data_IF_919623115804
#
_entry.id   IF_919623115804
#
_cell.length_a   1.000
_cell.length_b   1.000
_cell.length_c   1.000
_cell.angle_alpha   90.00
_cell.angle_beta   90.00
_cell.angle_gamma   90.00
#
_symmetry.space_group_name_H-M   'P 1'
#
loop_
_entity.id
_entity.type
_entity.pdbx_description
1 polymer ?
#
# COMPACT_ATOMS: atom_id res chain seq x y z
N UNK A 1 21.10 9.26 1.96
CA UNK A 1 20.48 8.02 2.67
C UNK A 1 21.26 7.77 4.05
N UNK A 2 20.44 8.13 5.00
CA UNK A 2 20.95 7.81 6.60
C UNK A 2 20.64 6.35 6.98
N UNK A 3 21.87 5.95 7.50
CA UNK A 3 21.38 4.24 8.16
C UNK A 3 21.58 4.32 9.91
N UNK A 4 21.03 5.51 10.40
CA UNK A 4 20.64 5.89 11.69
C UNK A 4 19.42 4.93 12.49
N UNK A 5 19.75 5.11 13.74
CA UNK A 5 18.58 4.55 14.53
C UNK A 5 17.71 5.67 14.66
N UNK A 6 16.66 5.30 14.59
CA UNK A 6 15.69 6.16 15.20
C UNK A 6 13.95 5.43 15.35
N UNK A 7 13.13 6.11 16.23
CA UNK A 7 12.25 5.54 16.68
C UNK A 7 10.42 6.10 16.58
N UNK A 8 9.80 5.58 16.34
CA UNK A 8 8.42 6.18 15.95
C UNK A 8 7.17 5.67 16.98
N UNK A 9 6.31 6.53 17.62
CA UNK A 9 5.23 6.20 18.32
C UNK A 9 4.19 5.53 17.44
N UNK A 10 2.94 5.41 17.86
CA UNK A 10 2.16 4.64 17.45
C UNK A 10 1.31 5.38 16.02
N UNK A 11 1.83 6.64 16.75
CA UNK A 11 1.31 7.98 15.50
C UNK A 11 2.04 8.34 14.19
N UNK A 12 3.37 8.53 14.93
CA UNK A 12 4.74 9.06 14.36
C UNK A 12 4.93 8.29 13.02
N UNK A 13 5.47 8.98 12.00
CA UNK A 13 5.54 8.84 10.61
C UNK A 13 5.09 10.03 9.65
N UNK A 14 4.81 9.80 8.07
CA UNK A 14 4.34 10.73 7.51
C UNK A 14 3.14 10.07 7.34
N UNK A 15 1.82 10.46 7.04
CA UNK A 15 0.65 10.37 7.07
C UNK A 15 0.14 10.81 5.87
N UNK A 16 -0.57 10.20 5.00
CA UNK A 16 -0.61 10.71 3.63
C UNK A 16 -2.02 9.70 3.57
N UNK A 17 -3.00 10.64 2.84
CA UNK A 17 -4.19 10.16 1.94
C UNK A 17 -4.45 9.72 0.84
N UNK A 18 -4.23 8.85 0.32
CA UNK A 18 -4.33 8.21 -1.20
C UNK A 18 -5.84 7.61 -1.85
N UNK A 19 -6.41 8.02 -2.35
CA UNK A 19 -7.80 7.79 -3.18
C UNK A 19 -8.60 7.37 -1.53
N UNK A 20 -8.77 6.13 -0.95
CA UNK A 20 -9.84 5.77 0.16
C UNK A 20 -8.83 5.67 0.87
N UNK A 21 -7.57 5.65 0.98
CA UNK A 21 -6.80 4.80 2.12
C UNK A 21 -6.20 5.63 2.64
N UNK A 22 -5.37 5.22 4.17
CA UNK A 22 -4.88 6.03 4.96
C UNK A 22 -3.43 5.25 4.89
N UNK A 23 -2.21 6.03 4.15
CA UNK A 23 -0.70 5.40 4.71
C UNK A 23 -0.04 5.91 5.42
N UNK A 24 0.56 5.62 6.22
CA UNK A 24 1.44 6.39 7.59
C UNK A 24 2.69 5.55 6.88
N UNK A 25 3.99 6.36 6.55
CA UNK A 25 5.32 6.22 6.25
C UNK A 25 6.28 6.26 7.19
N UNK A 26 6.16 4.77 7.78
CA UNK A 26 7.23 4.52 9.17
C UNK A 26 8.56 4.58 9.01
N UNK A 27 8.97 3.94 8.07
CA UNK A 27 10.18 3.96 7.30
C UNK A 27 10.17 4.15 5.62
N UNK A 28 11.63 4.96 5.56
CA UNK A 28 11.52 5.56 3.89
C UNK A 28 13.10 4.63 3.19
N UNK A 29 13.49 4.83 2.63
CA UNK A 29 14.54 4.54 2.12
C UNK A 29 15.87 5.53 2.48
N UNK A 30 15.46 6.73 2.84
CA UNK A 30 16.20 7.72 3.18
C UNK A 30 16.83 7.43 5.05
N UNK A 31 15.73 7.05 5.45
CA UNK A 31 15.94 6.55 6.78
C UNK A 31 17.00 5.14 6.94
N UNK A 32 16.28 4.57 6.22
CA UNK A 32 17.00 3.14 6.23
C UNK A 32 18.23 2.63 5.53
N UNK A 33 18.84 3.49 4.38
CA UNK A 33 19.95 3.64 4.03
C UNK A 33 19.10 2.56 2.00
N UNK A 34 17.96 2.84 2.06
CA UNK A 34 17.72 2.29 0.97
C UNK A 34 17.07 0.87 1.29
N UNK A 35 17.17 -0.02 2.71
CA UNK A 35 17.31 -1.15 2.41
C UNK A 35 15.58 -1.35 2.54
N UNK A 36 14.64 -1.44 2.98
CA UNK A 36 13.78 -1.11 2.92
C UNK A 36 12.38 0.21 3.26
N UNK A 37 11.06 -0.02 2.72
CA UNK A 37 10.18 0.83 3.10
C UNK A 37 9.10 0.29 4.22
N UNK A 38 8.32 1.26 4.92
CA UNK A 38 7.29 0.47 5.91
C UNK A 38 6.15 1.53 5.55
N UNK A 39 5.09 0.63 5.70
CA UNK A 39 4.08 1.67 5.63
C UNK A 39 2.89 0.99 7.17
N UNK A 40 2.14 1.42 7.63
CA UNK A 40 0.69 1.08 8.15
C UNK A 40 -0.06 1.33 7.02
N UNK A 41 -1.28 0.72 6.94
CA UNK A 41 -1.99 0.47 6.08
C UNK A 41 -3.11 0.69 5.99
N UNK A 42 -4.39 1.31 6.14
CA UNK A 42 -5.56 1.07 6.13
C UNK A 42 -6.55 1.35 5.41
N UNK A 43 -7.36 0.93 5.10
CA UNK A 43 -8.21 0.59 4.05
C UNK A 43 -9.89 0.60 3.99
N UNK A 44 -10.51 0.80 3.75
CA UNK A 44 -12.47 0.43 3.46
C UNK A 44 -12.04 -1.02 2.22
N UNK A 45 -13.42 -1.85 2.61
CA UNK A 45 -13.21 -2.73 1.77
C UNK A 45 -12.98 -1.99 0.37
N UNK A 46 -12.01 -3.45 -0.57
CA UNK A 46 -12.19 -3.14 -2.13
C UNK A 46 -11.11 -3.96 -2.86
N UNK A 47 -10.07 -3.24 -3.86
CA UNK A 47 -8.97 -3.98 -3.85
C UNK A 47 -8.02 -3.13 -4.37
N UNK A 48 -6.64 -3.28 -4.47
CA UNK A 48 -5.36 -3.22 -5.03
C UNK A 48 -5.60 -3.49 -7.01
N UNK A 49 -4.78 -2.52 -7.42
CA UNK A 49 -4.50 -3.06 -9.00
C UNK A 49 -3.92 -3.75 -9.21
N UNK A 50 -4.33 -5.05 -10.11
CA UNK A 50 -3.45 -6.16 -10.67
C UNK A 50 -2.54 -5.46 -11.19
N UNK A 51 -1.48 -5.82 -10.99
CA UNK A 51 0.04 -5.33 -11.32
C UNK A 51 1.72 -6.01 -10.80
N UNK A 52 2.41 -5.27 -11.12
CA UNK A 52 4.02 -6.14 -11.20
C UNK A 52 5.01 -4.96 -10.50
N UNK A 53 5.36 -5.42 -9.32
CA UNK A 53 6.92 -4.84 -9.00
C UNK A 53 7.73 -5.50 -9.95
N UNK A 54 8.61 -3.97 -10.31
CA UNK A 54 9.86 -4.76 -11.16
C UNK A 54 11.34 -4.52 -10.22
N UNK A 55 10.92 -3.49 -9.09
CA UNK A 55 11.83 -3.10 -8.10
C UNK A 55 12.09 -3.84 -7.50
N UNK A 56 11.08 -3.86 -6.43
CA UNK A 56 10.82 -4.01 -4.96
C UNK A 56 9.77 -5.94 -5.11
N UNK A 57 10.28 -6.72 -3.93
CA UNK A 57 9.79 -7.87 -3.18
C UNK A 57 8.65 -6.79 -2.31
N UNK A 58 7.38 -7.37 -2.18
CA UNK A 58 6.25 -6.79 -1.21
C UNK A 58 5.94 -7.68 -0.27
N UNK A 59 6.07 -7.19 0.99
CA UNK A 59 4.93 -7.80 2.15
C UNK A 59 3.98 -7.35 2.54
N UNK A 60 3.37 -8.50 3.28
CA UNK A 60 1.87 -7.43 3.89
C UNK A 60 2.12 -8.48 5.03
N UNK A 61 1.69 -7.53 6.09
CA UNK A 61 1.49 -8.21 7.46
C UNK A 61 -0.08 -7.92 7.82
N UNK A 62 -1.00 -8.90 8.32
CA UNK A 62 -2.43 -8.53 8.58
C UNK A 62 -2.75 -8.45 9.82
N UNK A 63 -3.23 -7.02 10.56
CA UNK A 63 -3.28 -6.61 11.49
C UNK A 63 -4.88 -6.66 12.13
N UNK A 64 -5.10 -6.54 10.74
CA UNK A 64 -6.66 -6.62 11.59
C UNK A 64 -7.48 -6.52 10.04
N UNK A 65 -9.12 -7.26 9.45
CA UNK A 65 -9.59 -7.68 8.35
C UNK A 65 -9.43 -8.45 8.22
N UNK A 66 -9.87 -9.17 6.70
CA UNK A 66 -9.84 -10.48 5.71
C UNK A 66 -9.58 -9.27 4.53
N UNK A 67 -8.19 -10.48 4.02
CA UNK A 67 -7.87 -10.39 3.02
C UNK A 67 -8.03 -11.07 1.80
N UNK A 68 -7.86 -11.30 0.71
CA UNK A 68 -7.86 -12.48 -0.62
C UNK A 68 -6.76 -12.30 -1.34
N UNK A 69 -5.34 -12.46 -1.29
CA UNK A 69 -5.07 -12.26 -1.89
C UNK A 69 -4.35 -13.01 -3.16
N UNK A 70 -4.10 -12.64 -4.58
CA UNK A 70 -4.03 -13.70 -5.52
C UNK A 70 -2.62 -12.94 -6.42
N UNK A 71 -1.32 -14.00 -6.25
CA UNK A 71 -0.27 -14.25 -6.70
C UNK A 71 -0.21 -14.89 -7.97
N UNK A 72 0.53 -14.42 -9.26
CA UNK A 72 0.73 -15.74 -10.10
C UNK A 72 -0.74 -16.38 -10.23
N UNK A 73 -0.83 -17.72 -10.19
CA UNK A 73 -2.56 -18.56 -10.14
C UNK A 73 -2.72 -19.14 -8.76
N UNK A 74 -1.58 -18.31 -7.42
CA UNK A 74 -2.28 -18.76 -6.57
C UNK A 74 -3.36 -17.86 -5.96
N UNK A 75 -4.50 -18.32 -5.30
CA UNK A 75 -5.16 -17.18 -4.44
C UNK A 75 -5.53 -18.15 -2.94
N UNK A 76 -5.15 -17.20 -2.03
CA UNK A 76 -5.24 -17.43 -0.75
C UNK A 76 -6.03 -16.83 0.22
N UNK A 77 -6.58 -16.90 1.18
CA UNK A 77 -7.21 -15.99 1.84
C UNK A 77 -6.32 -15.69 3.17
N UNK A 78 -6.76 -14.74 3.95
CA UNK A 78 -5.48 -13.90 4.75
C UNK A 78 -6.64 -13.25 5.82
N UNK A 79 -6.19 -13.70 7.49
CA UNK A 79 -6.36 -13.08 8.61
C UNK A 79 -5.50 -12.65 9.79
N UNK A 80 -6.09 -12.04 10.40
CA UNK A 80 -5.12 -11.11 11.38
C UNK A 80 -3.86 -12.43 11.70
N UNK A 81 -2.36 -12.02 11.87
CA UNK A 81 -1.46 -12.25 12.27
C UNK A 81 -0.33 -13.18 10.72
N UNK A 82 -1.66 -13.05 9.88
CA UNK A 82 -1.12 -13.64 8.10
C UNK A 82 0.28 -13.00 7.81
N UNK A 83 0.77 -13.51 7.41
CA UNK A 83 1.83 -12.91 6.33
C UNK A 83 2.27 -13.17 5.37
N UNK A 84 1.64 -12.35 4.07
CA UNK A 84 1.74 -12.61 2.44
C UNK A 84 3.10 -12.26 2.10
N UNK A 85 4.03 -12.95 0.79
CA UNK A 85 5.24 -12.50 0.25
C UNK A 85 5.22 -12.58 -1.21
N UNK A 86 4.61 -11.47 -1.98
CA UNK A 86 4.72 -10.68 -3.19
C UNK A 86 6.08 -11.00 -3.75
N UNK A 87 6.69 -11.70 -4.82
CA UNK A 87 7.89 -11.72 -5.09
C UNK A 87 7.52 -10.45 -6.04
N UNK A 88 8.88 -9.78 -6.59
CA UNK A 88 8.60 -9.32 -7.96
C UNK A 88 8.66 -10.13 -8.99
N UNK A 89 8.34 -9.30 -10.29
CA UNK A 89 7.80 -9.69 -11.30
C UNK A 89 7.06 -10.48 -11.47
N UNK A 90 6.35 -10.77 -10.36
CA UNK A 90 4.93 -11.53 -10.57
C UNK A 90 3.81 -11.58 -10.21
N UNK A 91 2.59 -10.66 -11.25
CA UNK A 91 1.58 -10.62 -11.25
C UNK A 91 0.65 -10.86 -9.74
N UNK A 92 0.40 -9.57 -9.11
CA UNK A 92 -0.36 -9.54 -7.89
C UNK A 92 -1.07 -8.61 -7.34
N UNK A 93 -2.48 -8.97 -7.13
CA UNK A 93 -3.28 -8.06 -6.24
C UNK A 93 -3.98 -8.58 -4.76
N UNK A 94 -4.30 -7.55 -3.83
CA UNK A 94 -4.80 -7.93 -2.99
C UNK A 94 -6.78 -7.25 -2.92
N UNK A 95 -7.45 -8.02 -2.47
CA UNK A 95 -9.10 -7.74 -2.45
C UNK A 95 -8.91 -7.45 -0.72
N UNK A 96 -9.53 -6.87 -0.02
CA UNK A 96 -10.22 -6.16 0.90
C UNK A 96 -11.00 -6.61 1.05
N UNK A 97 -11.55 -7.93 1.81
CA UNK A 97 -13.04 -7.98 2.23
C UNK A 97 -13.65 -7.41 3.09
N UNK A 98 -13.07 -6.56 3.89
CA UNK A 98 -13.54 -5.66 5.30
C UNK A 98 -12.91 -4.53 5.09
N UNK A 99 -12.86 -3.63 6.07
CA UNK A 99 -11.96 -2.43 6.61
C UNK A 99 -10.56 -3.39 7.12
N UNK A 100 -9.57 -2.81 6.41
CA UNK A 100 -8.80 -4.04 6.32
C UNK A 100 -7.48 -2.68 7.48
N UNK A 101 -6.57 -3.25 8.62
CA UNK A 101 -5.38 -2.94 8.69
C UNK A 101 -4.39 -4.14 8.71
N UNK A 102 -3.28 -3.10 7.81
CA UNK A 102 -2.02 -4.17 7.65
C UNK A 102 -0.74 -3.49 7.52
N UNK A 103 0.06 -3.73 7.91
CA UNK A 103 1.68 -3.44 7.06
C UNK A 103 2.13 -3.81 5.89
N UNK A 104 2.54 -2.76 5.14
CA UNK A 104 3.02 -2.76 3.88
C UNK A 104 4.72 -2.67 4.06
N UNK A 105 5.48 -3.77 3.38
CA UNK A 105 6.91 -4.06 3.34
C UNK A 105 7.67 -3.83 2.07
N UNK A 106 8.31 -2.63 1.79
CA UNK A 106 8.79 -2.99 0.24
C UNK A 106 10.24 -3.00 0.20
N UNK A 107 11.16 -4.24 -0.20
CA UNK A 107 12.60 -4.61 -0.43
C UNK A 107 13.04 -4.97 -1.96
N UNK A 108 13.97 -3.84 -1.86
CA UNK A 108 14.59 -2.48 -1.44
C UNK A 108 13.21 -1.48 -1.34
N UNK A 109 13.89 -0.26 -0.41
CA UNK A 109 12.77 0.96 -0.57
C UNK A 109 12.46 1.32 -2.10
N UNK A 110 11.35 2.25 -1.87
CA UNK A 110 11.17 3.18 -3.21
C UNK A 110 9.26 3.27 -3.64
N UNK A 111 9.30 2.17 -2.89
CA UNK A 111 7.38 2.14 -3.13
C UNK A 111 6.33 3.19 -2.47
N UNK A 112 7.06 3.57 -1.18
CA UNK A 112 6.54 4.59 -0.11
C UNK A 112 6.63 5.82 -1.45
N UNK A 113 7.72 6.30 -1.78
CA UNK A 113 8.17 7.24 -2.64
C UNK A 113 6.54 7.36 -4.18
N UNK A 114 6.46 6.46 -4.32
CA UNK A 114 5.46 6.18 -5.62
C UNK A 114 4.22 6.68 -4.54
N UNK A 115 4.28 6.31 -3.37
CA UNK A 115 2.55 6.54 -2.58
C UNK A 115 2.73 8.16 -2.22
N UNK A 116 3.78 8.91 -1.88
CA UNK A 116 3.74 10.05 -1.42
C UNK A 116 3.42 10.69 -2.48
N UNK A 117 3.76 10.45 -3.79
CA UNK A 117 3.97 11.49 -5.12
C UNK A 117 2.19 11.05 -5.56
N UNK A 118 1.72 9.96 -5.40
CA UNK A 118 0.28 9.74 -5.87
C UNK A 118 -0.58 10.25 -4.66
N UNK A 119 -0.24 10.60 -3.68
CA UNK A 119 -1.24 10.85 -1.96
C UNK A 119 -1.02 12.22 -2.03
N UNK A 120 -1.58 12.84 -0.68
CA UNK A 120 -1.45 14.42 -0.14
C UNK A 120 -1.32 14.28 1.19
N UNK A 121 -0.90 15.00 1.90
CA UNK A 121 -0.59 14.74 3.24
C UNK A 121 -1.88 14.67 3.49
N UNK A 122 -2.07 14.21 4.73
CA UNK A 122 -3.19 13.69 5.62
C UNK A 122 -3.23 14.72 6.61
N UNK A 123 -4.16 15.11 6.96
CA UNK A 123 -4.62 16.12 8.12
C UNK A 123 -4.72 15.63 9.31
N UNK A 124 -5.44 14.53 9.55
CA UNK A 124 -5.66 13.32 10.67
C UNK A 124 -5.20 11.98 9.92
N UNK A 125 -5.17 11.48 11.34
CA UNK A 125 -5.01 10.02 11.47
C UNK A 125 -6.30 9.16 10.87
N UNK A 126 -6.90 8.92 10.28
CA UNK A 126 -8.00 8.57 9.87
C UNK A 126 -8.09 8.27 8.17
N UNK A 127 -8.99 7.16 8.01
CA UNK A 127 -9.64 7.18 6.68
C UNK A 127 -9.90 8.64 5.74
N UNK A 128 -9.91 8.64 4.20
CA UNK A 128 -9.88 9.88 3.82
C UNK A 128 -11.31 9.95 3.37
N UNK A 129 -12.03 10.98 3.14
CA UNK A 129 -13.57 11.25 3.11
C UNK A 129 -13.69 10.22 1.64
N UNK A 130 -14.84 9.48 1.64
CA UNK A 130 -15.02 9.05 0.49
C UNK A 130 -15.46 9.69 -0.66
N UNK A 131 -15.09 8.81 -2.70
CA UNK A 131 -15.53 9.71 -3.59
C UNK A 131 -13.92 10.32 -4.29
N UNK A 132 -13.24 10.03 -3.76
CA UNK A 132 -11.60 10.48 -4.64
C UNK A 132 -11.43 10.14 -5.77
N UNK A 133 -11.54 10.55 -6.80
CA UNK A 133 -10.89 10.39 -7.80
C UNK A 133 -9.80 9.87 -8.19
N UNK A 134 -9.39 8.53 -9.01
CA UNK A 134 -8.48 8.48 -9.23
C UNK A 134 -7.42 9.18 -10.62
N UNK A 135 -6.66 10.06 -10.68
CA UNK A 135 -6.10 10.71 -11.31
C UNK A 135 -5.35 9.61 -12.06
N UNK A 136 -5.76 8.88 -13.53
CA UNK A 136 -5.40 7.93 -14.25
C UNK A 136 -4.06 8.04 -14.72
N UNK A 137 -4.09 8.80 -16.02
CA UNK A 137 -3.20 9.46 -16.50
C UNK A 137 -1.50 9.59 -15.54
N UNK A 138 -1.81 10.23 -14.23
CA UNK A 138 -0.85 10.41 -13.25
C UNK A 138 -0.39 9.34 -12.64
N UNK A 139 -1.27 8.35 -12.49
CA UNK A 139 -1.05 7.28 -11.94
C UNK A 139 -0.26 6.05 -12.62
N UNK A 140 -0.96 6.14 -14.02
CA UNK A 140 -0.05 5.06 -14.60
C UNK A 140 1.41 5.74 -15.10
N UNK A 141 1.92 7.37 -15.46
CA UNK A 141 3.11 7.69 -15.53
C UNK A 141 3.85 7.58 -14.78
N UNK A 142 3.18 7.62 -12.84
CA UNK A 142 3.99 7.37 -11.77
C UNK A 142 4.43 6.29 -11.87
N UNK A 143 3.47 5.26 -11.73
CA UNK A 143 3.95 3.59 -11.77
C UNK A 143 5.17 3.15 -12.58
N UNK A 144 5.16 3.68 -13.93
CA UNK A 144 6.03 3.26 -14.93
C UNK A 144 7.39 3.84 -14.47
N UNK A 145 7.68 5.08 -14.29
CA UNK A 145 8.60 5.98 -13.34
C UNK A 145 9.11 5.05 -12.18
N UNK A 146 7.75 4.03 -11.05
CA UNK A 146 8.57 3.73 -10.27
C UNK A 146 9.19 2.52 -10.77
N UNK A 147 8.17 1.91 -11.67
CA UNK A 147 8.54 0.14 -12.32
C UNK A 147 7.44 -0.49 -11.75
N UNK A 148 6.18 -0.32 -11.68
CA UNK A 148 4.89 -1.22 -11.57
C UNK A 148 4.49 -0.75 -12.39
N UNK A 149 3.96 -2.00 -13.53
CA UNK A 149 3.43 -2.42 -14.50
C UNK A 149 1.96 -2.51 -14.20
N UNK A 150 0.98 -2.01 -14.38
CA UNK A 150 -0.66 -1.61 -14.12
C UNK A 150 -1.24 -2.25 -14.84
N UNK A 151 -1.92 -3.72 -14.57
CA UNK A 151 -2.35 -4.82 -15.82
C UNK A 151 -3.79 -4.34 -15.38
N UNK A 152 -4.75 -3.92 -14.71
CA UNK A 152 -5.92 -3.67 -14.05
C UNK A 152 -5.48 -2.70 -13.09
N UNK A 153 -6.92 -0.81 -13.17
CA UNK A 153 -6.87 -0.36 -12.57
C UNK A 153 -7.69 -0.80 -10.63
N UNK A 154 -7.38 0.32 -9.97
CA UNK A 154 -7.96 -0.34 -8.66
C UNK A 154 -9.05 0.13 -8.16
N UNK A 155 -10.21 -1.18 -7.68
CA UNK A 155 -11.43 -0.61 -7.50
C UNK A 155 -11.79 -0.56 -5.66
N UNK A 156 -12.77 0.47 -5.48
CA UNK A 156 -13.47 0.58 -4.00
C UNK A 156 -14.67 0.17 -3.76
N UNK A 157 -15.34 -0.39 -3.01
CA UNK A 157 -16.82 -0.75 -3.04
C UNK A 157 -18.00 0.27 -2.79
N UNK A 158 -17.99 1.26 -4.02
CA UNK A 158 -18.66 2.33 -3.12
C UNK A 158 -19.74 1.98 -2.12
N UNK A 159 -19.98 0.82 -1.94
CA UNK A 159 -21.41 0.64 -1.00
C UNK A 159 -21.68 0.84 0.30
N UNK A 160 -20.21 0.62 0.94
CA UNK A 160 -19.75 0.65 2.88
C UNK A 160 -19.57 1.99 3.29
N UNK A 161 -19.74 3.12 1.84
CA UNK A 161 -19.77 4.73 2.47
C UNK A 161 -20.98 5.14 2.58
N UNK A 162 -22.13 4.59 2.44
CA UNK A 162 -23.24 4.82 3.32
C UNK A 162 -23.97 4.51 4.29
N UNK A 163 -23.33 3.63 5.02
CA UNK A 163 -24.55 3.59 6.43
C UNK A 163 -23.57 4.51 7.31
#
# INVERSE_FOLDING_TARGET
MSNEFFALDSEGGDPIWYLQVLMTIKASGDKTGGALGLLDFRTPAGQTPLHIHHKEDEGWYLLDGRVSCTCGDETVSATPGAFLWLPRDVPHRLRFETECHLLQIAIPAGLEVFHKKMGQPAPRIELPPPGQALDTEKYKRLAAEHGLEIIQLPQWDEQEARK
#
